data_IF_714496319310
#
_entry.id   IF_714496319310
#
_cell.length_a   1.000
_cell.length_b   1.000
_cell.length_c   1.000
_cell.angle_alpha   90.00
_cell.angle_beta   90.00
_cell.angle_gamma   90.00
#
_symmetry.space_group_name_H-M   'P 1'
#
loop_
_entity.id
_entity.type
_entity.pdbx_description
1 polymer ?
#
# COMPACT_ATOMS: atom_id res chain seq x y z
N UNK A 1 1.79 20.81 23.21
CA UNK A 1 2.46 21.09 21.64
C UNK A 1 0.68 20.40 20.48
N UNK A 2 0.72 21.20 19.64
CA UNK A 2 -0.59 20.69 19.57
C UNK A 2 -0.83 19.73 18.72
N UNK A 3 -1.79 19.03 18.68
CA UNK A 3 -2.10 17.80 18.34
C UNK A 3 -2.36 17.90 16.38
N UNK A 4 -1.44 17.68 15.86
CA UNK A 4 -1.11 17.50 14.63
C UNK A 4 -1.65 15.77 13.73
N UNK A 5 -3.05 16.14 13.88
CA UNK A 5 -4.39 15.08 14.31
C UNK A 5 -5.03 15.83 13.12
N UNK A 6 -5.16 16.97 12.51
CA UNK A 6 -5.94 17.74 11.54
C UNK A 6 -5.44 17.34 10.41
N UNK A 7 -6.20 15.91 9.55
CA UNK A 7 -6.47 16.00 8.17
C UNK A 7 -5.50 15.56 7.16
N UNK A 8 -4.95 14.07 7.56
CA UNK A 8 -4.24 13.09 6.17
C UNK A 8 -4.73 11.80 6.85
N UNK A 9 -5.67 11.13 6.94
CA UNK A 9 -6.28 9.75 7.16
C UNK A 9 -7.14 9.39 5.73
N UNK A 10 -6.50 9.66 4.46
CA UNK A 10 -6.90 9.35 3.24
C UNK A 10 -7.20 8.07 3.75
N UNK A 11 -8.16 7.00 3.92
CA UNK A 11 -8.71 5.94 3.75
C UNK A 11 -8.84 5.51 2.77
N UNK A 12 -8.20 4.32 2.57
CA UNK A 12 -8.01 3.43 1.67
C UNK A 12 -8.62 1.83 1.61
N UNK A 13 -9.24 1.45 0.53
CA UNK A 13 -10.27 0.37 0.19
C UNK A 13 -8.95 -0.32 -0.08
N UNK A 14 -9.04 -1.42 0.85
CA UNK A 14 -7.71 -2.60 0.08
C UNK A 14 -8.83 -4.31 -0.32
N UNK A 15 -8.73 -4.17 -1.74
CA UNK A 15 -9.02 -5.57 -2.21
C UNK A 15 -8.04 -6.28 -2.72
N UNK A 16 -8.10 -7.92 -1.50
CA UNK A 16 -7.62 -8.92 -1.50
C UNK A 16 -8.53 -9.90 -2.58
N UNK A 17 -7.14 -10.65 -3.53
CA UNK A 17 -7.49 -12.30 -3.76
C UNK A 17 -8.44 -12.97 -2.42
N UNK A 18 -9.74 -13.21 -2.97
CA UNK A 18 -10.65 -13.75 -1.83
C UNK A 18 -10.91 -13.79 -1.11
N UNK A 19 -10.74 -12.09 -0.82
CA UNK A 19 -11.28 -11.14 0.31
C UNK A 19 -12.26 -10.59 0.57
N UNK A 20 -13.11 -9.74 1.17
CA UNK A 20 -13.95 -8.35 1.04
C UNK A 20 -13.09 -7.14 0.84
N UNK A 21 -13.53 -6.45 0.58
CA UNK A 21 -13.17 -5.11 0.64
C UNK A 21 -12.69 -4.46 2.28
N UNK A 22 -11.65 -4.05 2.04
CA UNK A 22 -10.84 -3.43 3.56
C UNK A 22 -10.55 -2.11 3.51
N UNK A 23 -11.87 -1.53 4.99
CA UNK A 23 -10.93 0.16 4.99
C UNK A 23 -9.87 0.32 5.64
N UNK A 24 -8.51 0.90 5.00
CA UNK A 24 -7.22 0.85 5.99
C UNK A 24 -7.19 2.24 5.77
N UNK A 25 -6.40 2.18 7.21
CA UNK A 25 -5.54 3.92 6.77
C UNK A 25 -4.24 3.99 6.17
N UNK A 26 -3.81 4.90 5.92
CA UNK A 26 -2.67 4.98 4.52
C UNK A 26 -1.29 4.26 5.44
N UNK A 27 -1.13 4.71 6.97
CA UNK A 27 -0.71 3.85 7.57
C UNK A 27 -0.54 2.58 7.61
N UNK A 28 -1.89 1.77 7.51
CA UNK A 28 -2.53 0.28 8.01
C UNK A 28 -1.79 -0.11 6.83
N UNK A 29 -2.41 0.27 5.96
CA UNK A 29 -1.73 0.02 4.37
C UNK A 29 -0.29 0.01 4.17
N UNK A 30 0.47 1.06 4.69
CA UNK A 30 1.88 1.01 4.30
C UNK A 30 2.53 -0.24 4.88
N UNK A 31 1.82 -0.75 6.43
CA UNK A 31 2.23 -1.70 6.94
C UNK A 31 2.56 -3.01 6.61
N UNK A 32 1.03 -3.47 5.70
CA UNK A 32 0.18 -4.37 4.91
C UNK A 32 1.66 -4.47 3.56
N UNK A 33 1.49 -3.35 3.11
CA UNK A 33 2.40 -3.66 2.09
C UNK A 33 3.74 -3.72 2.06
N UNK A 34 4.64 -3.19 3.12
CA UNK A 34 6.42 -3.58 3.93
C UNK A 34 6.12 -5.19 3.94
N UNK A 35 4.42 -5.96 4.72
CA UNK A 35 4.99 -7.70 5.47
C UNK A 35 4.73 -7.58 3.96
N UNK A 36 3.75 -7.59 2.76
CA UNK A 36 3.79 -7.71 1.68
C UNK A 36 5.41 -8.19 0.67
N UNK A 37 5.83 -6.70 0.45
CA UNK A 37 7.32 -6.20 0.54
C UNK A 37 8.29 -7.53 0.65
N UNK A 38 8.03 -7.78 1.98
CA UNK A 38 9.00 -8.72 2.44
C UNK A 38 9.05 -10.14 2.50
N UNK A 39 7.44 -10.34 1.56
CA UNK A 39 7.24 -11.90 1.47
C UNK A 39 7.97 -11.80 -0.27
N UNK A 40 7.45 -10.88 -1.10
CA UNK A 40 8.02 -10.88 -2.55
C UNK A 40 9.48 -11.30 -2.35
N UNK A 41 9.94 -11.36 -3.66
CA UNK A 41 11.42 -11.86 -4.02
C UNK A 41 11.99 -10.16 -4.51
N UNK A 42 13.02 -9.51 -3.81
CA UNK A 42 13.01 -8.26 -4.67
C UNK A 42 13.71 -8.66 -6.85
N UNK A 43 13.64 -9.62 -6.77
CA UNK A 43 13.60 -9.84 -8.40
C UNK A 43 12.25 -9.78 -9.16
N UNK A 44 11.03 -10.01 -8.65
CA UNK A 44 9.78 -9.87 -8.84
C UNK A 44 9.32 -8.29 -8.65
N UNK A 45 9.68 -7.75 -8.01
CA UNK A 45 9.64 -6.39 -7.86
C UNK A 45 10.02 -5.34 -8.97
N UNK A 46 8.68 -4.42 -9.37
CA UNK A 46 9.11 -3.36 -10.22
C UNK A 46 10.24 -2.81 -10.66
N UNK A 47 11.29 -2.21 -11.52
CA UNK A 47 12.49 -1.76 -11.22
C UNK A 47 12.63 -0.64 -10.60
N UNK A 48 11.30 0.37 -10.44
CA UNK A 48 11.08 1.29 -9.89
C UNK A 48 11.30 1.36 -8.52
N UNK A 49 11.18 -0.02 -7.98
CA UNK A 49 11.19 0.48 -6.86
C UNK A 49 12.54 -0.39 -5.88
N UNK A 50 13.51 -0.96 -6.91
CA UNK A 50 15.15 -0.82 -6.77
C UNK A 50 16.05 0.09 -6.92
N UNK A 51 15.41 1.26 -6.91
CA UNK A 51 15.94 2.96 -6.89
C UNK A 51 15.93 3.28 -5.37
N UNK A 52 15.13 2.21 -4.73
CA UNK A 52 14.98 2.01 -3.03
C UNK A 52 15.07 1.02 -2.22
N UNK A 53 16.22 1.49 -1.38
CA UNK A 53 16.93 0.69 -0.26
C UNK A 53 15.78 0.11 0.75
N UNK A 54 14.98 1.28 1.40
CA UNK A 54 14.01 0.87 2.22
C UNK A 54 12.62 0.11 1.95
N UNK A 55 12.09 -0.78 2.17
CA UNK A 55 10.80 -1.36 2.21
C UNK A 55 9.65 -0.29 1.87
N UNK A 56 9.77 0.74 2.84
CA UNK A 56 9.04 1.85 3.56
C UNK A 56 8.80 2.84 2.25
N UNK A 57 9.97 2.73 1.70
CA UNK A 57 9.80 3.87 0.80
C UNK A 57 9.73 3.48 -0.68
N UNK A 58 9.64 1.95 -0.57
CA UNK A 58 9.33 1.08 -1.90
C UNK A 58 7.70 0.92 -1.96
N UNK A 59 7.24 0.86 -0.28
CA UNK A 59 5.55 0.71 0.10
C UNK A 59 5.18 2.30 -0.46
N UNK A 60 5.76 3.16 -0.13
CA UNK A 60 5.09 4.56 -0.23
C UNK A 60 4.91 4.78 -1.55
N UNK A 61 6.07 4.59 -2.26
CA UNK A 61 5.93 4.52 -3.53
C UNK A 61 5.06 4.11 -4.73
N UNK A 62 4.83 2.99 -4.09
CA UNK A 62 3.79 1.95 -4.69
C UNK A 62 1.97 2.76 -4.56
N UNK A 63 2.18 3.34 -3.16
CA UNK A 63 0.91 3.62 -2.92
C UNK A 63 0.39 4.93 -3.76
N UNK A 64 1.83 5.58 -4.01
CA UNK A 64 1.42 7.32 -4.71
C UNK A 64 1.72 6.87 -6.12
N UNK A 65 2.20 6.08 -6.85
CA UNK A 65 2.64 5.80 -8.00
C UNK A 65 1.66 4.76 -8.97
N UNK A 66 1.20 3.82 -7.78
CA UNK A 66 0.33 2.44 -8.14
C UNK A 66 -0.72 2.49 -7.20
N UNK A 67 -2.13 1.45 -7.69
CA UNK A 67 -3.01 1.20 -6.87
C UNK A 67 -3.14 -0.17 -6.86
N UNK A 68 -1.98 -0.84 -7.51
CA UNK A 68 -2.02 -2.58 -7.61
C UNK A 68 -0.90 -3.29 -7.20
N UNK A 69 -0.49 -4.49 -6.49
CA UNK A 69 0.60 -4.96 -6.44
C UNK A 69 0.51 -6.54 -6.73
N UNK A 70 1.04 -7.36 -7.49
CA UNK A 70 0.57 -8.43 -7.61
C UNK A 70 1.78 -9.49 -6.61
N UNK A 71 1.53 -10.03 -5.92
CA UNK A 71 2.00 -10.81 -5.13
C UNK A 71 2.74 -12.10 -5.04
N UNK A 72 1.89 -12.89 -5.97
CA UNK A 72 1.82 -14.08 -6.47
C UNK A 72 0.86 -14.44 -7.37
N UNK A 73 1.53 -15.87 -8.06
CA UNK A 73 0.86 -16.24 -9.63
C UNK A 73 -0.43 -16.67 -8.39
N UNK A 74 -1.55 -15.49 -9.58
CA UNK A 74 -2.85 -15.51 -8.63
C UNK A 74 -3.56 -14.99 -7.52
N UNK A 75 -2.21 -14.46 -6.47
CA UNK A 75 -2.96 -13.20 -5.60
C UNK A 75 -2.17 -11.99 -5.99
N UNK A 76 -3.80 -10.83 -5.94
CA UNK A 76 -3.27 -9.99 -6.18
C UNK A 76 -3.54 -9.03 -5.15
N UNK A 77 -3.24 -7.67 -5.10
CA UNK A 77 -3.40 -6.73 -3.56
C UNK A 77 -3.61 -5.56 -4.90
N UNK A 78 -4.84 -4.89 -4.50
CA UNK A 78 -5.33 -3.43 -5.16
C UNK A 78 -5.78 -2.41 -4.00
N UNK A 79 -5.68 -1.35 -4.06
CA UNK A 79 -6.07 -0.05 -2.72
C UNK A 79 -6.66 0.85 -3.57
N UNK A 80 -7.85 1.69 -2.98
CA UNK A 80 -8.04 2.66 -4.12
C UNK A 80 -8.23 4.04 -2.48
N UNK A 81 -7.60 4.83 -3.01
CA UNK A 81 -7.61 6.39 -2.07
C UNK A 81 -9.15 6.77 -2.11
N UNK A 82 -9.57 6.54 -1.05
CA UNK A 82 -11.20 7.55 -0.94
C UNK A 82 -11.18 8.64 0.01
N UNK A 83 -11.66 9.67 -1.15
CA UNK A 83 -11.80 10.73 -0.24
C UNK A 83 -13.17 10.94 0.38
N UNK A 84 -13.28 10.83 1.76
CA UNK A 84 -15.02 10.87 2.02
C UNK A 84 -15.43 12.43 2.05
N UNK A 85 -15.68 13.16 0.63
CA UNK A 85 -16.28 14.26 0.75
C UNK A 85 -17.56 14.05 1.57
N UNK A 86 -18.03 15.26 2.11
CA UNK A 86 -19.19 15.28 2.64
C UNK A 86 -20.03 16.40 1.92
#
# INVERSE_FOLDING_TARGET
>A
MPDSLMYQQDNFVVLETNQPEQFLTASELLEKLKIVLQKINFQDLPPDLHKFNSVEEQAQYLIDTTCELDISPGEYLQWYAVRLEK
#
